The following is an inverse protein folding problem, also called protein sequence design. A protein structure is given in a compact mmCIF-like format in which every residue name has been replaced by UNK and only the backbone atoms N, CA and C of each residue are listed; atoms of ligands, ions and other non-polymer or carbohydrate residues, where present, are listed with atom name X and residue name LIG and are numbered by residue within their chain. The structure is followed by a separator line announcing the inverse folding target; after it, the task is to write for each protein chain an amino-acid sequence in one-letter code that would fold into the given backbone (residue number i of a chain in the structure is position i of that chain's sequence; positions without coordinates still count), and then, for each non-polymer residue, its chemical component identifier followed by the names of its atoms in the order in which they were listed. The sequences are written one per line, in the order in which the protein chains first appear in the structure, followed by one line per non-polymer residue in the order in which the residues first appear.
data_IF_668811729055
#
_entry.id   IF_668811729055
#
_cell.length_a   1.000
_cell.length_b   1.000
_cell.length_c   1.000
_cell.angle_alpha   90.00
_cell.angle_beta   90.00
_cell.angle_gamma   90.00
#
_symmetry.space_group_name_H-M   'P 1'
#
loop_
_entity.id
_entity.type
_entity.pdbx_description
1 polymer ?
#
# COMPACT_ATOMS: atom_id res chain seq x y z
N UNK A 1 -1.52 -4.14 26.83
CA UNK A 1 -1.59 -5.42 25.80
C UNK A 1 -0.30 -5.94 25.82
N UNK A 2 -0.43 -7.05 26.81
CA UNK A 2 0.91 -8.14 26.51
C UNK A 2 0.58 -8.63 25.26
N UNK A 3 1.76 -8.92 24.18
CA UNK A 3 1.54 -10.42 23.43
C UNK A 3 2.23 -9.64 22.53
N UNK A 4 3.51 -10.78 22.35
CA UNK A 4 4.58 -10.95 21.40
C UNK A 4 4.68 -9.99 20.22
N UNK A 5 5.32 -8.88 20.02
CA UNK A 5 5.70 -8.17 18.59
C UNK A 5 5.74 -9.25 17.25
N UNK A 6 5.04 -9.62 17.08
CA UNK A 6 4.62 -10.63 15.72
C UNK A 6 5.73 -10.29 14.42
N UNK A 7 6.32 -11.04 14.42
CA UNK A 7 7.11 -10.75 13.14
C UNK A 7 6.71 -11.34 12.20
N UNK A 8 5.71 -10.21 11.64
CA UNK A 8 5.00 -11.17 10.55
C UNK A 8 5.67 -11.54 8.78
N UNK A 9 5.73 -12.50 8.64
CA UNK A 9 5.91 -12.49 7.19
C UNK A 9 4.84 -13.19 6.50
N UNK A 10 5.33 -12.98 5.22
CA UNK A 10 4.43 -12.76 3.96
C UNK A 10 3.33 -12.00 3.87
N UNK A 11 2.21 -12.34 3.94
CA UNK A 11 0.82 -11.30 3.29
C UNK A 11 0.71 -11.11 4.67
N UNK A 12 1.34 -11.64 6.11
CA UNK A 12 0.71 -10.73 7.43
C UNK A 12 1.70 -9.64 7.50
N UNK A 13 2.79 -9.33 6.39
CA UNK A 13 3.64 -8.12 7.00
C UNK A 13 2.96 -6.97 5.62
N UNK A 14 2.54 -5.88 5.98
CA UNK A 14 2.87 -5.48 7.46
C UNK A 14 1.75 -5.57 8.65
N UNK A 15 1.58 -5.86 9.99
CA UNK A 15 0.73 -5.81 10.79
C UNK A 15 -0.77 -5.67 10.29
N UNK A 16 -1.79 -6.21 10.34
CA UNK A 16 -3.44 -5.82 10.12
C UNK A 16 -3.75 -4.56 11.22
N UNK A 17 -3.15 -4.68 12.41
CA UNK A 17 -3.30 -3.76 13.28
C UNK A 17 -3.13 -2.71 12.82
N UNK A 18 -1.85 -2.26 12.40
CA UNK A 18 -0.99 -0.77 12.31
C UNK A 18 -1.54 -0.39 11.02
N UNK A 19 -1.98 -0.91 10.00
CA UNK A 19 -2.74 -0.56 9.15
C UNK A 19 -4.06 0.25 9.20
N UNK A 20 -4.97 -0.92 10.40
CA UNK A 20 -6.15 -0.28 10.42
C UNK A 20 -6.03 1.32 11.27
N UNK A 21 -4.78 1.40 11.93
CA UNK A 21 -4.58 2.55 12.52
C UNK A 21 -4.52 3.66 11.51
N UNK A 22 -4.31 3.24 10.35
CA UNK A 22 -4.09 4.65 9.18
C UNK A 22 -5.50 4.84 7.91
N UNK A 23 -6.52 4.01 8.62
CA UNK A 23 -7.68 4.09 7.38
C UNK A 23 -8.92 3.83 8.77
N UNK A 24 -10.12 4.64 8.32
CA UNK A 24 -11.33 4.99 9.06
C UNK A 24 -11.81 3.03 9.41
N UNK A 25 -11.92 2.45 8.48
CA UNK A 25 -12.38 1.12 8.88
C UNK A 25 -11.57 0.15 7.87
N UNK A 26 -12.08 -0.93 7.46
CA UNK A 26 -11.47 -1.99 6.90
C UNK A 26 -11.78 -2.23 5.45
N UNK A 27 -12.75 -1.38 4.89
CA UNK A 27 -13.12 -1.27 4.12
C UNK A 27 -12.41 -0.07 2.98
N UNK A 28 -12.70 0.96 3.70
CA UNK A 28 -11.19 2.16 3.47
C UNK A 28 -9.96 1.95 2.87
N UNK A 29 -9.53 1.09 4.05
CA UNK A 29 -8.55 0.29 4.10
C UNK A 29 -8.11 -0.90 2.41
N UNK A 30 -9.14 -1.47 2.11
CA UNK A 30 -9.11 -2.02 0.72
C UNK A 30 -9.20 -1.71 -0.41
N UNK A 31 -9.72 -0.55 -0.19
CA UNK A 31 -10.47 0.90 -1.49
C UNK A 31 -9.10 1.44 -1.77
N UNK A 32 -7.97 1.64 -0.61
CA UNK A 32 -7.18 2.75 0.11
C UNK A 32 -6.33 1.72 -1.02
N UNK A 33 -5.75 0.84 -0.46
CA UNK A 33 -4.41 0.21 -1.08
C UNK A 33 -4.48 -0.52 -2.53
N UNK A 34 -6.20 -0.96 -2.98
CA UNK A 34 -6.35 -1.20 -4.29
C UNK A 34 -6.47 -0.16 -5.26
N UNK A 35 -6.64 1.30 -4.75
CA UNK A 35 -6.54 2.38 -5.64
C UNK A 35 -4.78 2.45 -5.66
N UNK A 36 -4.19 2.57 -4.85
CA UNK A 36 -2.68 2.93 -5.18
C UNK A 36 -1.72 1.41 -5.75
N UNK A 37 -2.07 0.59 -5.04
CA UNK A 37 -1.90 -0.60 -5.97
C UNK A 37 -1.79 -0.62 -7.79
N UNK A 38 -2.99 -0.15 -8.30
CA UNK A 38 -3.23 0.25 -9.17
C UNK A 38 -2.43 1.08 -10.31
N UNK A 39 -2.19 1.70 -9.13
CA UNK A 39 -1.55 3.03 -9.56
C UNK A 39 0.49 3.09 -9.94
N UNK A 40 0.76 2.07 -9.04
CA UNK A 40 1.95 1.54 -9.18
C UNK A 40 1.96 0.57 -10.02
N UNK A 41 1.28 -0.40 -10.60
CA UNK A 41 0.97 -1.47 -11.75
C UNK A 41 1.29 -0.33 -12.73
N UNK A 42 0.64 0.53 -13.44
CA UNK A 42 0.15 1.28 -14.13
C UNK A 42 1.30 2.74 -14.48
N UNK A 43 2.65 3.02 -13.64
CA UNK A 43 3.74 3.35 -13.69
C UNK A 43 4.78 2.12 -14.02
N UNK A 44 4.87 0.85 -13.59
CA UNK A 44 5.90 -0.17 -14.46
C UNK A 44 5.26 -0.01 -15.69
N UNK A 45 3.99 -0.53 -16.06
CA UNK A 45 3.65 -0.82 -17.63
C UNK A 45 3.91 0.70 -18.47
N UNK A 46 3.94 1.98 -17.92
CA UNK A 46 4.07 2.89 -18.32
C UNK A 46 5.50 3.57 -18.93
N UNK A 47 6.33 2.88 -17.85
CA UNK A 47 7.78 3.30 -17.39
C UNK A 47 9.13 3.08 -18.90
N UNK A 48 8.02 1.68 -19.39
CA UNK A 48 8.79 1.50 -20.77
C UNK A 48 8.36 2.79 -22.23
N UNK A 49 7.23 3.29 -21.67
CA UNK A 49 6.35 4.45 -23.13
C UNK A 49 7.04 5.53 -22.66
N UNK A 50 7.49 5.91 -21.66
CA UNK A 50 8.17 7.48 -21.56
C UNK A 50 7.21 8.54 -21.13
N UNK A 51 5.76 7.89 -20.76
CA UNK A 51 4.38 8.69 -19.80
C UNK A 51 4.92 8.22 -18.56
N UNK A 52 5.17 9.21 -17.76
CA UNK A 52 5.51 9.66 -16.32
C UNK A 52 4.13 9.67 -15.68
N UNK A 53 2.76 9.40 -16.16
CA UNK A 53 1.51 9.74 -15.50
C UNK A 53 1.34 9.51 -14.05
N UNK A 54 1.83 8.41 -13.79
CA UNK A 54 1.69 7.62 -12.51
C UNK A 54 3.17 7.85 -11.69
N UNK A 55 2.71 7.90 -10.20
CA UNK A 55 3.72 7.95 -9.17
C UNK A 55 4.17 6.68 -8.69
N UNK A 56 5.81 6.25 -9.21
CA UNK A 56 6.37 4.75 -8.75
C UNK A 56 6.39 4.78 -7.60
N UNK A 57 6.22 3.80 -7.01
CA UNK A 57 6.86 2.77 -5.60
C UNK A 57 7.47 4.34 -4.93
N UNK A 58 7.11 4.78 -3.66
CA UNK A 58 7.44 5.58 -2.70
C UNK A 58 8.02 4.32 -1.04
N UNK A 59 8.51 3.43 -1.38
CA UNK A 59 9.23 2.76 -0.62
C UNK A 59 10.17 1.78 -1.15
N UNK A 60 10.97 1.49 -1.00
CA UNK A 60 11.88 0.13 -1.49
C UNK A 60 11.11 -1.03 -1.77
N UNK A 61 11.41 -1.49 -3.36
CA UNK A 61 10.98 -2.59 -3.95
C UNK A 61 11.54 -3.69 -3.85
N UNK A 62 11.07 -5.16 -3.62
CA UNK A 62 11.79 -6.25 -3.64
C UNK A 62 11.85 -6.85 -4.88
N UNK A 63 12.49 -7.49 -5.93
CA UNK A 63 12.85 -8.41 -7.11
C UNK A 63 11.18 -8.95 -7.24
N UNK A 64 10.06 -8.73 -8.02
CA UNK A 64 8.83 -9.53 -8.29
C UNK A 64 7.73 -8.88 -7.12
N UNK A 65 7.79 -8.12 -6.20
CA UNK A 65 7.31 -7.69 -5.59
C UNK A 65 5.58 -7.06 -6.28
N UNK A 66 5.05 -7.57 -5.28
CA UNK A 66 3.78 -7.58 -6.05
C UNK A 66 3.24 -5.65 -5.85
N UNK A 67 3.08 -5.25 -6.54
CA UNK A 67 1.80 -3.91 -6.19
C UNK A 67 0.75 -3.20 -5.38
N UNK A 68 0.31 -4.90 -4.62
CA UNK A 68 -0.54 -4.45 -2.90
C UNK A 68 0.27 -4.73 -2.32
N UNK A 69 1.30 -5.29 -2.14
CA UNK A 69 2.21 -5.33 -1.22
C UNK A 69 2.72 -4.08 -0.82
N UNK A 70 3.33 -3.21 -2.26
CA UNK A 70 3.51 -2.05 -1.70
C UNK A 70 2.96 -1.45 -1.24
N UNK A 71 1.98 -1.16 -1.84
CA UNK A 71 0.90 -0.63 -1.55
C UNK A 71 0.65 -0.09 0.32
N UNK A 72 0.44 -1.95 0.55
CA UNK A 72 0.51 -1.53 1.89
C UNK A 72 1.25 -1.52 2.90
N UNK A 73 2.55 -1.71 2.54
CA UNK A 73 4.00 -0.80 3.08
C UNK A 73 3.80 0.78 3.05
N UNK A 74 3.65 1.36 1.83
CA UNK A 74 3.43 3.13 2.04
C UNK A 74 2.67 3.05 2.95
N UNK A 75 1.29 2.62 3.06
CA UNK A 75 0.36 3.11 3.68
C UNK A 75 0.89 2.81 5.01
N UNK A 76 1.35 1.94 5.60
CA UNK A 76 2.15 1.90 7.20
C UNK A 76 2.95 2.59 7.55
N UNK A 77 4.02 3.06 6.50
CA UNK A 77 4.90 3.85 6.37
C UNK A 77 4.31 5.35 6.57
N UNK A 78 2.97 5.48 6.08
CA UNK A 78 2.05 7.30 6.28
C UNK A 78 2.79 7.78 5.42
N UNK A 79 3.15 7.05 3.94
CA UNK A 79 3.56 7.80 3.14
C UNK A 79 2.83 8.71 2.05
N UNK A 80 1.59 8.05 2.53
CA UNK A 80 -0.10 8.53 1.44
C UNK A 80 -0.89 9.20 2.20
N UNK A 81 -1.32 10.40 1.79
CA UNK A 81 -2.57 10.70 1.96
C UNK A 81 -4.25 9.75 1.44
N UNK A 82 -5.18 9.75 1.99
CA UNK A 82 -6.67 9.47 1.61
C UNK A 82 -7.70 10.39 1.83
N UNK A 83 -8.52 10.64 1.07
CA UNK A 83 -9.86 11.63 1.20
C UNK A 83 -10.99 10.48 1.26
N UNK A 84 -11.90 10.79 2.00
CA UNK A 84 -13.17 9.88 1.96
C UNK A 84 -14.30 10.24 1.29
N UNK A 85 -14.82 10.28 0.06
CA UNK A 85 -16.21 10.62 0.20
C UNK A 85 -17.31 10.78 0.82
N UNK A 86 -17.33 11.93 1.48
CA UNK A 86 -18.69 11.77 1.82
C UNK A 86 -20.12 11.91 0.94
N UNK A 87 -20.96 10.51 1.01
CA UNK A 87 -22.06 10.50 0.00
C UNK A 87 -23.14 11.01 0.83
#
# INVERSE_FOLDING_TARGET
MSGVAAAPEGITNPPIDELLDRTSSKYALVIYAAKRARQINAYYSQLGEGLLEYVGPLVATAPQEKALSIALREINEGLLSHEEVDV
#
